data_IF_333931791118
#
_entry.id   IF_333931791118
#
_cell.length_a   1.000
_cell.length_b   1.000
_cell.length_c   1.000
_cell.angle_alpha   90.00
_cell.angle_beta   90.00
_cell.angle_gamma   90.00
#
_symmetry.space_group_name_H-M   'P 1'
#
loop_
_entity.id
_entity.type
_entity.pdbx_description
1 polymer ?
#
# COMPACT_ATOMS: atom_id res chain seq x y z
N UNK A 1 12.43 -10.46 -8.80
CA UNK A 1 11.39 -10.57 -8.46
C UNK A 1 11.41 -9.92 -6.83
N UNK A 2 10.22 -9.20 -6.70
CA UNK A 2 10.75 -8.18 -5.04
C UNK A 2 9.55 -8.80 -4.40
N UNK A 3 9.80 -9.74 -3.55
CA UNK A 3 9.38 -10.89 -2.45
C UNK A 3 7.78 -10.06 -2.19
N UNK A 4 7.71 -8.99 -1.64
CA UNK A 4 6.74 -8.21 -1.41
C UNK A 4 5.18 -7.64 -2.14
N UNK A 5 5.62 -7.67 -3.66
CA UNK A 5 4.57 -7.95 -4.55
C UNK A 5 4.68 -8.66 -5.50
N UNK A 6 4.64 -10.21 -5.22
CA UNK A 6 4.34 -11.50 -5.76
C UNK A 6 3.49 -12.31 -4.73
N UNK A 7 3.03 -11.68 -3.91
CA UNK A 7 2.17 -12.24 -2.97
C UNK A 7 0.55 -12.24 -3.66
N UNK A 8 0.19 -10.88 -4.25
CA UNK A 8 -1.13 -11.28 -4.70
C UNK A 8 -2.01 -12.26 -5.24
N UNK A 9 -0.94 -13.43 -5.50
CA UNK A 9 -1.33 -14.40 -5.80
C UNK A 9 -2.05 -15.75 -5.08
N UNK A 10 -1.75 -15.56 -3.80
CA UNK A 10 -1.96 -17.02 -2.85
C UNK A 10 -3.25 -16.57 -2.03
N UNK A 11 -4.22 -17.71 -2.04
CA UNK A 11 -5.08 -17.59 -0.87
C UNK A 11 -5.08 -16.89 0.43
N UNK A 12 -4.13 -16.67 0.61
CA UNK A 12 -3.98 -15.30 2.33
C UNK A 12 -4.01 -14.22 2.51
N UNK A 13 -4.58 -13.62 3.21
CA UNK A 13 -5.04 -12.31 3.65
C UNK A 13 -3.85 -11.50 2.95
N UNK A 14 -4.02 -10.23 2.69
CA UNK A 14 -3.14 -9.33 1.98
C UNK A 14 -2.33 -8.83 3.55
N UNK A 15 -3.37 -8.39 4.71
CA UNK A 15 -2.83 -8.02 6.07
C UNK A 15 -1.50 -8.80 6.49
N UNK A 16 -2.00 -10.30 6.44
CA UNK A 16 -1.04 -11.23 7.44
C UNK A 16 0.30 -11.25 6.57
N UNK A 17 -0.10 -11.01 5.01
CA UNK A 17 1.70 -11.29 4.27
C UNK A 17 2.07 -10.06 4.66
N UNK A 18 1.62 -8.88 4.95
CA UNK A 18 2.59 -7.56 5.07
C UNK A 18 3.28 -7.86 6.44
N UNK A 19 2.59 -8.49 7.10
CA UNK A 19 2.55 -8.59 8.67
C UNK A 19 4.00 -9.88 8.27
N UNK A 20 3.71 -10.82 8.11
CA UNK A 20 5.11 -11.28 7.64
C UNK A 20 5.97 -10.76 7.39
N UNK A 21 6.49 -9.94 5.68
CA UNK A 21 6.98 -9.39 5.96
C UNK A 21 7.26 -7.97 6.31
N UNK A 22 6.69 -7.58 7.36
CA UNK A 22 7.36 -6.50 8.03
C UNK A 22 8.27 -7.46 9.15
N UNK A 23 8.20 -8.70 9.52
CA UNK A 23 8.37 -9.57 10.63
C UNK A 23 10.02 -9.86 10.09
N UNK A 24 10.42 -10.21 8.84
CA UNK A 24 11.34 -10.73 8.62
C UNK A 24 12.00 -9.66 8.03
N UNK A 25 11.94 -8.07 7.99
CA UNK A 25 12.90 -6.95 8.48
C UNK A 25 13.14 -6.79 6.66
N UNK A 26 11.80 -7.04 5.53
CA UNK A 26 12.19 -6.59 4.51
C UNK A 26 11.94 -5.10 3.98
N UNK A 27 13.01 -4.42 3.25
CA UNK A 27 12.22 -3.51 2.60
C UNK A 27 11.28 -3.10 2.16
N UNK A 28 10.54 -2.17 3.08
CA UNK A 28 8.83 -2.08 2.72
C UNK A 28 8.90 -0.83 1.65
N UNK A 29 9.91 -0.04 1.62
CA UNK A 29 10.19 0.80 0.40
C UNK A 29 10.52 1.00 -0.97
N UNK A 30 10.40 -0.70 -1.43
CA UNK A 30 11.15 -1.19 -2.82
C UNK A 30 9.99 -0.48 -3.73
N UNK A 31 10.16 0.34 -4.81
CA UNK A 31 9.56 0.30 -5.95
C UNK A 31 9.76 -0.78 -7.04
N UNK A 32 8.69 -0.85 -7.23
CA UNK A 32 8.69 -2.25 -8.84
C UNK A 32 8.67 -1.54 -9.59
N UNK A 33 8.84 -1.97 -10.94
CA UNK A 33 8.77 -1.57 -12.40
C UNK A 33 7.85 -0.35 -12.40
N UNK A 34 7.88 0.86 -12.53
CA UNK A 34 7.14 1.95 -13.15
C UNK A 34 6.69 2.52 -11.76
N UNK A 35 7.71 2.91 -10.59
CA UNK A 35 7.65 3.64 -9.71
C UNK A 35 6.38 3.01 -8.62
N UNK A 36 6.06 1.73 -8.81
CA UNK A 36 4.86 1.19 -8.41
C UNK A 36 5.00 0.97 -6.10
N UNK A 37 4.60 1.07 -5.68
CA UNK A 37 4.51 1.12 -4.23
C UNK A 37 3.43 -0.12 -3.85
N UNK A 38 4.01 -0.65 -2.74
CA UNK A 38 2.67 -1.37 -1.41
C UNK A 38 1.70 -0.96 -1.16
N UNK A 39 1.96 0.47 -0.90
CA UNK A 39 0.59 1.48 -1.06
C UNK A 39 -0.24 1.64 -1.84
N UNK A 40 0.11 2.13 -3.09
CA UNK A 40 -0.81 1.32 -4.23
C UNK A 40 -1.34 -0.21 -4.40
N UNK A 41 -0.37 -0.70 -4.47
CA UNK A 41 -1.00 -2.09 -3.73
C UNK A 41 -2.06 -2.44 -3.87
N UNK A 42 -2.04 -1.67 -2.38
CA UNK A 42 -2.72 -1.85 -0.84
C UNK A 42 -4.04 -1.29 -1.10
N UNK A 43 -4.10 -0.08 -1.93
CA UNK A 43 -5.04 0.58 -2.52
C UNK A 43 -6.33 -0.32 -3.43
N UNK A 44 -5.41 -0.98 -4.19
CA UNK A 44 -6.78 -1.32 -5.48
C UNK A 44 -6.92 -2.68 -4.78
N UNK A 45 -5.71 -3.77 -4.10
CA UNK A 45 -6.43 -5.02 -3.49
C UNK A 45 -6.60 -4.86 -2.38
N UNK A 46 -5.98 -4.39 -1.25
CA UNK A 46 -6.20 -4.44 -0.22
C UNK A 46 -7.33 -3.52 0.43
N UNK A 47 -7.55 -3.99 2.12
CA UNK A 47 -8.83 -3.47 2.73
C UNK A 47 -8.27 -1.91 3.69
N UNK A 48 -9.21 -1.28 4.30
CA UNK A 48 -8.51 0.06 5.11
C UNK A 48 -7.61 -0.21 6.01
N UNK A 49 -8.07 -0.88 6.76
CA UNK A 49 -7.23 -1.56 7.54
C UNK A 49 -5.95 -2.24 6.90
N UNK A 50 -5.59 -2.60 6.12
CA UNK A 50 -4.13 -2.70 5.58
C UNK A 50 -3.31 -1.36 5.23
N UNK A 51 -4.42 -0.33 4.37
CA UNK A 51 -3.57 0.91 4.45
C UNK A 51 -3.38 1.78 5.97
N UNK A 52 -4.08 1.08 6.70
CA UNK A 52 -3.66 1.81 8.10
C UNK A 52 -2.31 1.28 8.92
N UNK A 53 -2.53 0.43 8.31
CA UNK A 53 -1.39 -0.64 8.89
C UNK A 53 -0.12 -0.06 8.70
N UNK A 54 0.04 -0.13 7.09
CA UNK A 54 1.44 0.37 6.59
C UNK A 54 1.37 1.86 6.43
N UNK A 55 0.64 3.16 6.28
CA UNK A 55 0.91 4.32 6.93
C UNK A 55 1.09 4.72 8.26
N UNK A 56 0.79 4.15 9.11
CA UNK A 56 0.96 4.04 10.99
C UNK A 56 2.01 3.17 11.44
N UNK A 57 2.18 2.32 10.62
CA UNK A 57 2.79 1.38 11.07
C UNK A 57 4.81 1.19 10.60
N UNK A 58 4.34 1.54 9.62
CA UNK A 58 5.47 1.28 8.54
C UNK A 58 5.36 2.97 8.25
N UNK A 59 5.35 3.78 8.44
CA UNK A 59 5.43 5.42 7.76
C UNK A 59 5.98 5.47 6.51
N UNK A 60 4.99 4.73 5.41
CA UNK A 60 4.86 5.06 4.54
C UNK A 60 4.79 6.28 3.95
N UNK A 61 5.47 6.55 2.67
CA UNK A 61 5.28 7.88 1.99
C UNK A 61 3.93 7.78 1.39
N UNK A 62 2.87 9.05 1.64
CA UNK A 62 1.48 8.51 0.67
C UNK A 62 2.00 9.24 -0.14
N UNK A 63 2.71 10.13 -0.45
CA UNK A 63 2.86 11.15 -1.69
C UNK A 63 4.13 10.58 -3.09
N UNK A 64 4.29 9.47 -2.92
CA UNK A 64 4.85 8.46 -3.82
C UNK A 64 3.64 8.33 -5.26
N UNK A 65 4.59 8.98 -6.21
CA UNK A 65 3.88 8.18 -7.52
C UNK A 65 4.14 7.58 -8.15
N UNK A 66 3.35 6.34 -9.07
CA UNK A 66 3.61 5.55 -9.94
C UNK A 66 4.28 6.79 -11.08
N UNK A 67 5.08 6.17 -11.84
CA UNK A 67 5.73 6.13 -13.35
C UNK A 67 4.61 7.08 -14.28
N UNK A 68 3.28 6.80 -14.13
CA UNK A 68 2.20 6.92 -14.88
C UNK A 68 2.51 8.17 -14.25
N UNK A 69 2.55 9.03 -13.15
CA UNK A 69 2.37 9.94 -12.00
C UNK A 69 0.93 10.09 -11.25
N UNK A 70 0.89 9.06 -11.12
CA UNK A 70 -0.52 8.17 -10.08
C UNK A 70 -0.15 8.12 -8.58
N UNK A 71 -1.06 8.09 -7.97
CA UNK A 71 -0.57 7.95 -6.12
C UNK A 71 -1.53 7.29 -5.81
N UNK A 72 -1.56 6.76 -4.59
CA UNK A 72 -1.93 5.78 -4.21
C UNK A 72 -3.12 5.64 -3.98
N UNK A 73 -3.91 6.90 -3.65
CA UNK A 73 -5.36 7.32 -3.93
C UNK A 73 -5.84 7.13 -5.00
N UNK A 74 -5.16 7.20 -6.45
CA UNK A 74 -5.96 7.06 -7.68
C UNK A 74 -5.98 5.30 -7.97
N UNK A 75 -5.42 4.28 -7.43
CA UNK A 75 -5.18 3.20 -7.33
C UNK A 75 -6.96 2.55 -6.65
N UNK A 76 -7.13 3.69 -5.46
CA UNK A 76 -8.03 2.77 -4.33
C UNK A 76 -9.64 2.67 -5.21
N UNK A 77 -9.73 1.16 -5.40
CA UNK A 77 -10.85 0.63 -5.54
C UNK A 77 -11.60 -0.12 -4.63
N UNK A 78 -13.24 -0.28 -5.08
CA UNK A 78 -14.10 -0.91 -4.35
C UNK A 78 -14.71 -0.53 -3.35
N UNK A 79 -15.72 -1.34 -2.46
CA UNK A 79 -16.65 -0.47 -1.46
C UNK A 79 -15.96 -0.07 -0.65
N UNK A 80 -15.16 -0.19 -0.16
CA UNK A 80 -14.05 0.92 1.03
C UNK A 80 -12.92 1.50 0.44
N UNK A 81 -12.95 2.16 -1.06
CA UNK A 81 -12.50 2.76 -1.73
C UNK A 81 -12.27 4.41 -0.76
N UNK A 82 -13.96 5.13 -0.92
CA UNK A 82 -14.12 6.15 -0.03
C UNK A 82 -13.63 6.75 1.61
N UNK A 83 -13.44 5.58 2.11
CA UNK A 83 -12.83 5.49 3.51
C UNK A 83 -11.07 5.69 3.35
N UNK A 84 -10.48 4.51 2.36
CA UNK A 84 -9.12 4.51 2.05
C UNK A 84 -8.53 5.81 1.52
N UNK A 85 -9.48 6.71 0.68
CA UNK A 85 -9.07 8.22 0.07
C UNK A 85 -9.27 9.00 1.09
N UNK A 86 -10.30 9.18 2.04
CA UNK A 86 -10.36 10.21 3.35
C UNK A 86 -8.76 9.96 4.04
N UNK A 87 -8.62 8.54 4.28
CA UNK A 87 -7.24 8.24 5.77
C UNK A 87 -5.92 8.85 4.47
N UNK A 88 -6.06 8.35 3.52
CA UNK A 88 -4.78 8.89 2.82
C UNK A 88 -4.56 10.35 2.70
N UNK A 89 -5.81 10.95 2.31
CA UNK A 89 -5.66 12.41 1.80
C UNK A 89 -5.81 13.11 3.55
N UNK A 90 -6.09 12.45 4.40
CA UNK A 90 -5.95 13.33 5.60
C UNK A 90 -4.66 13.21 6.42
N UNK A 91 -3.86 11.85 5.87
CA UNK A 91 -2.70 11.63 6.44
C UNK A 91 -1.32 12.74 5.07
N UNK A 92 -1.98 13.21 3.95
CA UNK A 92 -1.65 13.70 3.30
C UNK A 92 -1.30 15.26 3.54
N UNK A 93 -1.96 15.56 4.34
CA UNK A 93 -2.47 17.10 4.81
C UNK A 93 -1.94 17.40 5.81
N UNK A 94 -1.79 16.18 6.73
CA UNK A 94 -0.91 16.28 8.22
C UNK A 94 0.78 16.01 8.14
N UNK A 95 1.65 15.63 7.05
CA UNK A 95 2.70 15.96 6.91
C UNK A 95 3.22 17.10 5.84
#
# INVERSE_FOLDING_TARGET
MTPLFGCCASSVSPVDKIKYLVSHQVDINVRRCGNYTVLHAACYHGTLSTVKYLVDCLHLDVHVKSEDGETALDFCRGSESDEKIKYITNQMKLK
#
